data_IF_424223063131
#
_entry.id   IF_424223063131
#
_cell.length_a   1.000
_cell.length_b   1.000
_cell.length_c   1.000
_cell.angle_alpha   90.00
_cell.angle_beta   90.00
_cell.angle_gamma   90.00
#
_symmetry.space_group_name_H-M   'P 1'
#
loop_
_entity.id
_entity.type
_entity.pdbx_description
1 polymer ?
#
# COMPACT_ATOMS: atom_id res chain seq x y z
N UNK A 1 4.13 14.16 -32.30
CA UNK A 1 2.49 14.05 -32.89
C UNK A 1 2.19 13.19 -32.26
N UNK A 2 1.61 12.03 -30.75
CA UNK A 2 1.27 11.04 -30.96
C UNK A 2 0.25 10.77 -31.96
N UNK A 3 0.52 9.37 -32.94
CA UNK A 3 -0.90 8.71 -33.55
C UNK A 3 -0.83 7.61 -33.05
N UNK A 4 -2.32 7.50 -32.76
CA UNK A 4 -3.01 5.83 -32.20
C UNK A 4 -2.61 5.04 -33.22
N UNK A 5 -2.77 3.55 -33.06
CA UNK A 5 -2.77 2.59 -34.00
C UNK A 5 -4.26 1.91 -35.06
N UNK A 6 -3.34 1.72 -36.16
CA UNK A 6 -4.83 1.34 -36.72
C UNK A 6 -6.08 1.03 -36.24
N UNK A 7 -5.86 -0.23 -35.42
CA UNK A 7 -6.59 -0.52 -34.38
C UNK A 7 -8.05 0.14 -33.69
N UNK A 8 -7.25 1.33 -33.00
CA UNK A 8 -7.88 2.01 -32.62
C UNK A 8 -8.65 2.96 -32.79
N UNK A 9 -8.39 3.39 -34.78
CA UNK A 9 -9.21 4.74 -35.50
C UNK A 9 -10.70 4.05 -35.87
N UNK A 10 -10.54 2.45 -35.39
CA UNK A 10 -12.06 2.53 -35.92
C UNK A 10 -12.83 2.07 -34.60
N UNK A 11 -13.84 2.98 -34.66
CA UNK A 11 -14.72 3.40 -33.59
C UNK A 11 -15.53 2.07 -33.08
N UNK A 12 -15.57 1.03 -34.13
CA UNK A 12 -16.53 -0.44 -33.55
C UNK A 12 -15.19 -0.83 -32.54
N UNK A 13 -13.88 -0.72 -32.99
CA UNK A 13 -13.26 -1.68 -31.73
C UNK A 13 -12.78 -0.52 -30.36
N UNK A 14 -13.12 0.62 -30.72
CA UNK A 14 -12.81 1.05 -29.48
C UNK A 14 -14.09 1.21 -28.59
N UNK A 15 -15.40 0.94 -28.76
CA UNK A 15 -16.73 0.74 -28.41
C UNK A 15 -16.17 -0.47 -27.64
N UNK A 16 -15.83 -1.45 -27.93
CA UNK A 16 -15.43 -2.76 -26.85
C UNK A 16 -14.25 -2.34 -25.36
N UNK A 17 -13.97 -1.31 -25.48
CA UNK A 17 -13.11 -0.75 -24.72
C UNK A 17 -13.91 -0.86 -23.26
N UNK A 18 -12.81 -1.06 -22.04
CA UNK A 18 -13.26 -0.85 -20.93
C UNK A 18 -14.24 0.69 -20.29
N UNK A 19 -14.56 1.03 -20.00
CA UNK A 19 -15.82 2.07 -20.00
C UNK A 19 -15.14 3.09 -18.68
N UNK A 20 -14.33 4.21 -19.28
CA UNK A 20 -13.74 4.99 -18.13
C UNK A 20 -14.76 6.31 -17.96
N UNK A 21 -14.17 7.27 -16.67
CA UNK A 21 -14.79 8.21 -16.54
C UNK A 21 -14.85 9.46 -17.53
N UNK A 22 -13.76 9.20 -17.90
CA UNK A 22 -13.68 10.23 -19.08
C UNK A 22 -14.43 10.21 -20.35
N UNK A 23 -15.02 9.21 -20.45
CA UNK A 23 -15.41 8.65 -22.00
C UNK A 23 -17.62 8.55 -21.90
N UNK A 24 -17.81 8.70 -20.90
CA UNK A 24 -19.03 7.81 -20.48
C UNK A 24 -19.90 8.87 -20.64
N UNK A 25 -19.88 10.22 -20.53
CA UNK A 25 -20.93 11.04 -20.28
C UNK A 25 -21.34 11.44 -18.92
N UNK A 26 -22.50 12.41 -18.45
CA UNK A 26 -22.38 13.26 -17.09
C UNK A 26 -23.23 11.97 -16.23
N UNK A 27 -23.56 11.15 -16.08
CA UNK A 27 -24.43 10.30 -15.04
C UNK A 27 -23.45 9.24 -14.98
N UNK A 28 -22.32 9.08 -15.45
CA UNK A 28 -21.84 7.87 -15.27
C UNK A 28 -20.38 8.14 -14.12
N UNK A 29 -20.75 7.61 -12.70
CA UNK A 29 -19.84 7.67 -11.88
C UNK A 29 -19.03 6.67 -11.72
N UNK A 30 -17.75 6.34 -11.75
CA UNK A 30 -16.61 5.35 -11.66
C UNK A 30 -15.74 5.84 -10.10
N UNK A 31 -15.50 5.03 -9.63
CA UNK A 31 -14.16 5.17 -8.51
C UNK A 31 -12.93 4.71 -8.42
N UNK A 32 -12.23 5.30 -8.07
CA UNK A 32 -11.03 4.96 -8.18
C UNK A 32 -10.06 3.95 -7.14
N UNK A 33 -11.08 3.38 -6.42
CA UNK A 33 -10.84 2.35 -5.48
C UNK A 33 -10.09 3.20 -3.87
N UNK A 34 -10.54 4.73 -3.53
CA UNK A 34 -9.99 5.32 -2.62
C UNK A 34 -10.82 5.00 -1.23
N UNK A 35 -11.81 4.31 -1.15
CA UNK A 35 -12.54 3.84 -0.04
C UNK A 35 -13.56 4.85 -0.04
N UNK A 36 -14.32 4.31 1.20
CA UNK A 36 -15.65 5.44 1.86
C UNK A 36 -15.10 5.88 3.20
N UNK A 37 -14.88 7.28 3.07
CA UNK A 37 -14.33 8.06 4.43
C UNK A 37 -15.70 8.85 5.21
N UNK A 38 -16.92 8.09 4.72
CA UNK A 38 -18.05 8.64 5.24
C UNK A 38 -19.43 8.58 4.86
N UNK A 39 -20.49 9.58 4.78
CA UNK A 39 -21.77 8.84 4.26
C UNK A 39 -22.21 10.24 3.26
N UNK A 40 -23.01 9.71 2.03
CA UNK A 40 -23.64 11.17 1.68
C UNK A 40 -25.00 11.15 2.68
N UNK A 41 -25.67 12.78 2.04
CA UNK A 41 -26.54 12.70 2.98
C UNK A 41 -28.11 12.83 1.90
N UNK A 42 -29.18 13.22 2.53
CA UNK A 42 -30.47 13.04 1.71
C UNK A 42 -30.39 13.94 0.95
N UNK A 43 -29.67 15.20 0.81
CA UNK A 43 -28.99 16.54 0.20
C UNK A 43 -28.16 16.56 -0.91
N UNK A 44 -27.53 15.15 -0.90
CA UNK A 44 -26.57 15.02 -2.22
C UNK A 44 -25.54 15.34 -1.41
N UNK A 45 -25.25 16.31 -0.45
CA UNK A 45 -24.17 16.18 0.42
C UNK A 45 -22.90 14.90 1.18
N UNK A 46 -22.18 15.58 1.37
CA UNK A 46 -21.13 14.30 2.48
C UNK A 46 -20.84 14.35 3.36
N UNK A 47 -20.84 13.82 4.78
CA UNK A 47 -20.59 13.76 6.24
C UNK A 47 -19.49 12.84 6.47
N UNK A 48 -18.16 13.47 6.41
CA UNK A 48 -16.82 12.46 6.94
C UNK A 48 -16.87 11.85 7.94
N UNK A 49 -16.23 10.54 8.24
CA UNK A 49 -16.59 10.01 9.59
C UNK A 49 -15.10 9.72 9.76
N UNK A 50 -14.45 10.26 10.58
CA UNK A 50 -12.89 10.47 10.74
C UNK A 50 -12.58 9.48 11.39
N UNK A 51 -13.90 8.40 11.93
CA UNK A 51 -12.67 7.02 11.99
C UNK A 51 -12.43 5.90 11.20
N UNK A 52 -12.64 6.78 9.72
CA UNK A 52 -12.19 5.95 8.20
C UNK A 52 -11.41 6.91 7.91
N UNK A 53 -11.04 7.50 8.43
CA UNK A 53 -10.25 8.56 8.20
C UNK A 53 -8.38 7.84 8.06
N UNK A 54 -7.77 7.51 7.34
CA UNK A 54 -6.63 7.02 6.98
C UNK A 54 -5.40 8.02 7.38
N UNK A 55 -4.84 7.52 8.64
CA UNK A 55 -3.57 8.90 9.25
C UNK A 55 -2.30 7.79 8.41
N UNK A 56 -1.17 8.64 8.10
CA UNK A 56 -0.13 8.12 8.34
C UNK A 56 1.12 8.59 9.45
N UNK A 57 0.73 7.81 10.95
CA UNK A 57 1.65 7.97 11.92
C UNK A 57 3.22 8.34 11.70
N UNK A 58 4.04 8.64 11.44
CA UNK A 58 5.76 9.36 11.81
C UNK A 58 5.77 9.38 13.22
N UNK A 59 7.27 8.53 12.82
CA UNK A 59 7.35 8.20 14.03
C UNK A 59 8.23 9.71 14.74
N UNK A 60 8.17 9.70 16.40
CA UNK A 60 9.14 10.54 16.51
C UNK A 60 10.24 10.33 16.08
N UNK A 61 11.24 10.70 14.97
CA UNK A 61 12.11 10.15 14.85
C UNK A 61 13.29 11.18 15.21
N UNK A 62 13.92 11.27 16.75
CA UNK A 62 15.09 12.11 16.43
C UNK A 62 16.27 11.56 15.53
N UNK A 63 16.69 12.51 14.63
CA UNK A 63 17.35 12.23 13.07
C UNK A 63 18.35 11.26 13.55
N UNK A 64 17.65 10.07 12.93
CA UNK A 64 18.23 8.53 13.07
C UNK A 64 19.61 7.97 12.39
N UNK A 65 20.14 7.81 12.47
CA UNK A 65 21.70 7.31 12.20
C UNK A 65 21.61 5.70 11.20
N UNK A 66 20.03 5.65 11.09
CA UNK A 66 19.46 5.09 9.83
C UNK A 66 19.09 5.52 8.32
N UNK A 67 19.69 4.88 7.44
CA UNK A 67 19.47 5.37 6.26
C UNK A 67 18.96 4.59 5.02
N UNK A 68 18.48 4.37 4.36
CA UNK A 68 17.76 3.74 2.87
C UNK A 68 18.87 2.43 2.72
N UNK A 69 20.20 3.05 2.54
CA UNK A 69 21.20 2.36 2.13
C UNK A 69 22.02 1.58 3.34
N UNK A 70 22.97 0.61 2.74
CA UNK A 70 23.99 0.12 3.97
C UNK A 70 25.47 -0.02 2.89
N UNK A 71 26.81 0.32 3.59
CA UNK A 71 27.90 0.53 3.21
C UNK A 71 28.21 -1.02 2.30
N UNK A 72 29.02 -1.01 1.27
CA UNK A 72 28.90 -2.29 0.48
C UNK A 72 30.66 -2.76 1.26
N UNK A 73 31.04 -2.45 2.12
CA UNK A 73 31.92 -3.00 3.16
C UNK A 73 31.21 -4.16 3.79
N UNK A 74 29.86 -4.06 4.76
CA UNK A 74 29.44 -4.40 5.61
C UNK A 74 28.47 -5.65 4.83
N UNK A 75 29.21 -6.96 4.64
CA UNK A 75 28.97 -8.23 4.37
C UNK A 75 27.43 -8.50 4.94
N UNK A 76 26.66 -9.34 4.03
CA UNK A 76 25.44 -9.71 4.41
C UNK A 76 25.63 -10.61 5.56
N UNK A 77 24.52 -10.91 6.36
CA UNK A 77 24.80 -11.52 7.58
C UNK A 77 23.64 -12.80 7.03
N UNK A 78 24.70 -14.36 7.03
CA UNK A 78 23.62 -15.76 6.67
C UNK A 78 23.27 -15.54 8.23
N UNK A 79 21.92 -15.86 7.81
CA UNK A 79 21.14 -16.38 9.38
C UNK A 79 21.02 -17.98 9.70
N UNK A 80 21.88 -18.16 11.17
CA UNK A 80 22.06 -19.28 11.55
C UNK A 80 20.30 -19.67 12.15
N UNK A 81 19.86 -21.19 11.90
CA UNK A 81 18.65 -21.73 12.80
C UNK A 81 18.99 -22.34 13.02
N UNK A 82 19.98 -23.35 12.83
CA UNK A 82 20.34 -24.77 13.34
C UNK A 82 19.62 -24.82 14.84
N UNK A 83 18.98 -25.77 14.75
CA UNK A 83 18.18 -26.17 16.01
C UNK A 83 16.91 -26.03 16.26
N UNK A 84 16.57 -24.88 15.54
CA UNK A 84 15.17 -24.45 15.02
C UNK A 84 14.22 -24.88 14.40
N UNK A 85 12.62 -24.53 14.72
CA UNK A 85 12.08 -24.92 13.41
C UNK A 85 11.87 -23.54 12.15
N UNK A 86 13.22 -22.31 12.77
CA UNK A 86 13.05 -21.82 11.62
C UNK A 86 13.31 -20.22 12.01
N UNK A 87 13.24 -18.93 11.44
CA UNK A 87 13.39 -17.41 12.26
C UNK A 87 11.86 -17.30 12.81
N UNK A 88 10.83 -18.34 12.95
CA UNK A 88 9.38 -17.61 14.17
C UNK A 88 9.13 -18.47 14.75
N UNK A 89 10.17 -19.76 15.70
CA UNK A 89 10.19 -20.64 16.12
C UNK A 89 9.87 -19.92 17.85
N UNK A 90 8.51 -20.23 18.08
CA UNK A 90 8.63 -19.57 19.61
C UNK A 90 9.33 -19.95 20.72
N UNK A 91 9.60 -21.18 20.70
CA UNK A 91 10.52 -21.95 22.13
C UNK A 91 11.99 -20.92 21.68
N UNK A 92 12.62 -20.51 20.66
CA UNK A 92 13.58 -20.14 19.93
C UNK A 92 13.28 -18.41 20.55
N UNK A 93 12.08 -17.73 20.49
CA UNK A 93 11.67 -16.61 20.62
C UNK A 93 11.81 -16.56 22.34
N UNK A 94 11.38 -17.42 22.99
CA UNK A 94 11.15 -17.85 24.32
C UNK A 94 12.36 -17.51 25.35
N UNK A 95 13.41 -18.23 24.97
CA UNK A 95 14.44 -18.24 25.01
C UNK A 95 15.64 -16.89 25.17
N UNK A 96 15.41 -16.31 23.70
CA UNK A 96 16.01 -15.20 24.05
C UNK A 96 15.20 -14.05 24.47
N UNK A 97 13.93 -14.05 24.53
CA UNK A 97 13.21 -13.13 25.80
C UNK A 97 13.57 -13.06 26.98
N UNK A 98 14.27 -14.68 27.45
CA UNK A 98 14.07 -15.09 28.98
C UNK A 98 15.82 -14.59 28.97
N UNK A 99 17.09 -14.48 27.84
CA UNK A 99 17.95 -14.00 27.72
C UNK A 99 18.19 -12.17 27.66
N UNK A 100 17.03 -11.82 27.42
CA UNK A 100 17.46 -10.24 27.25
C UNK A 100 17.17 -9.59 28.42
N UNK A 101 16.50 -10.14 29.63
CA UNK A 101 16.67 -9.63 30.55
C UNK A 101 15.08 -8.64 30.85
N UNK A 102 13.89 -8.52 29.87
CA UNK A 102 13.26 -7.68 29.68
C UNK A 102 11.68 -8.56 30.58
N UNK A 103 12.03 -9.37 31.91
CA UNK A 103 11.49 -10.23 33.02
C UNK A 103 11.53 -9.37 34.62
#
# INVERSE_FOLDING_TARGET
>A
MFRPTLALLNKRATRKLKLTPKVAGKDYYKGFGTGAMGRHTKHGGYVIDWSKVRTYVVPEAGDGELTPFVSKRVEKPEPDYRGTTGPMDGQAWLARWRESGWY
#
